data_IF_315403456735
#
_entry.id   IF_315403456735
#
_cell.length_a   1.000
_cell.length_b   1.000
_cell.length_c   1.000
_cell.angle_alpha   90.00
_cell.angle_beta   90.00
_cell.angle_gamma   90.00
#
_symmetry.space_group_name_H-M   'P 1'
#
loop_
_entity.id
_entity.type
_entity.pdbx_description
1 polymer ?
#
# COMPACT_ATOMS: atom_id res chain seq x y z
N UNK A 1 41.54 14.34 0.60
CA UNK A 1 40.29 13.70 0.78
C UNK A 1 39.87 13.20 -0.77
N UNK A 2 40.66 12.11 -1.22
CA UNK A 2 40.76 10.84 -2.32
C UNK A 2 39.46 11.55 -3.12
N UNK A 3 39.21 11.78 -4.69
CA UNK A 3 38.14 11.88 -4.59
C UNK A 3 37.54 10.55 -5.26
N UNK A 4 38.42 9.49 -5.58
CA UNK A 4 38.10 8.19 -6.04
C UNK A 4 37.68 7.77 -4.66
N UNK A 5 37.73 8.11 -3.30
CA UNK A 5 37.32 7.44 -1.96
C UNK A 5 35.94 7.76 -1.94
N UNK A 6 35.50 8.73 -1.99
CA UNK A 6 34.21 9.19 -2.24
C UNK A 6 33.35 8.60 -3.12
N UNK A 7 33.86 8.84 -4.28
CA UNK A 7 33.08 8.43 -5.54
C UNK A 7 33.06 6.31 -4.88
N UNK A 8 33.47 5.76 -4.96
CA UNK A 8 33.59 4.19 -4.09
C UNK A 8 32.41 4.19 -3.43
N UNK A 9 32.80 5.00 -1.80
CA UNK A 9 31.59 5.16 -0.85
C UNK A 9 30.64 5.00 -1.56
N UNK A 10 29.84 6.26 -2.35
CA UNK A 10 28.83 6.83 -2.63
C UNK A 10 28.27 5.59 -3.73
N UNK A 11 29.50 4.97 -4.40
CA UNK A 11 28.85 3.98 -5.43
C UNK A 11 28.11 2.58 -4.46
N UNK A 12 28.49 2.56 -3.21
CA UNK A 12 28.55 1.49 -2.40
C UNK A 12 27.37 1.92 -2.06
N UNK A 13 27.15 2.64 -1.72
CA UNK A 13 25.42 3.65 -0.83
C UNK A 13 24.47 2.95 -1.93
N UNK A 14 24.51 3.52 -3.27
CA UNK A 14 23.95 2.99 -4.20
C UNK A 14 23.18 1.66 -4.07
N UNK A 15 24.10 1.18 -4.27
CA UNK A 15 24.15 -0.54 -4.42
C UNK A 15 23.39 -0.99 -3.89
N UNK A 16 23.13 -0.49 -2.19
CA UNK A 16 22.54 -1.03 -1.54
C UNK A 16 21.17 -0.88 -1.01
N UNK A 17 20.77 0.30 -2.16
CA UNK A 17 19.24 0.32 -2.06
C UNK A 17 18.84 -0.79 -2.51
N UNK A 18 18.28 -1.90 -1.87
CA UNK A 18 17.70 -3.14 -2.42
C UNK A 18 16.01 -2.76 -1.99
N UNK A 19 15.42 -2.71 -3.30
CA UNK A 19 13.90 -2.86 -2.92
C UNK A 19 13.35 -3.99 -1.85
N UNK A 20 12.77 -3.56 -0.98
CA UNK A 20 12.20 -4.89 -0.07
C UNK A 20 11.42 -6.16 -0.70
N UNK A 21 10.55 -5.92 -1.78
CA UNK A 21 10.09 -6.61 -2.79
C UNK A 21 10.28 -6.63 -4.36
N UNK A 22 10.05 -7.71 -4.91
CA UNK A 22 9.98 -6.92 -6.55
C UNK A 22 8.57 -7.61 -6.66
N UNK A 23 8.03 -6.88 -8.11
CA UNK A 23 6.88 -6.90 -9.04
C UNK A 23 6.62 -8.23 -9.07
N UNK A 24 7.05 -9.15 -8.65
CA UNK A 24 6.39 -10.69 -8.48
C UNK A 24 5.48 -11.17 -7.42
N UNK A 25 4.53 -12.12 -7.62
CA UNK A 25 3.92 -12.64 -7.02
C UNK A 25 4.63 -13.67 -5.91
N UNK A 26 5.69 -14.36 -6.07
CA UNK A 26 6.69 -14.82 -5.09
C UNK A 26 6.81 -13.69 -4.17
N UNK A 27 7.76 -12.70 -4.52
CA UNK A 27 8.28 -11.68 -3.61
C UNK A 27 7.03 -11.09 -2.61
N UNK A 28 6.09 -10.44 -3.24
CA UNK A 28 5.16 -9.95 -2.60
C UNK A 28 4.50 -10.88 -1.71
N UNK A 29 4.45 -12.37 -1.74
CA UNK A 29 3.47 -12.98 -1.00
C UNK A 29 4.39 -13.60 0.26
N UNK A 30 6.03 -13.40 -0.15
CA UNK A 30 6.67 -13.61 1.13
C UNK A 30 6.85 -12.60 2.49
N UNK A 31 5.56 -11.61 2.36
CA UNK A 31 5.36 -11.02 3.24
C UNK A 31 4.66 -11.47 4.84
N UNK A 32 5.58 -11.14 5.67
CA UNK A 32 5.08 -11.54 6.66
C UNK A 32 3.79 -10.71 7.48
N UNK A 33 2.63 -11.52 8.11
CA UNK A 33 1.67 -11.15 7.98
C UNK A 33 2.10 -10.24 10.21
N UNK A 34 1.87 -8.92 10.32
CA UNK A 34 2.39 -8.53 11.53
C UNK A 34 1.43 -9.33 12.57
N UNK A 35 2.03 -9.33 13.89
CA UNK A 35 1.80 -10.51 14.78
C UNK A 35 0.28 -9.93 15.53
N UNK A 36 0.72 -8.64 15.56
CA UNK A 36 -0.65 -8.00 16.16
C UNK A 36 -2.13 -7.91 14.94
N UNK A 37 -2.04 -8.08 14.18
CA UNK A 37 -2.64 -8.02 12.96
C UNK A 37 -3.43 -9.66 13.43
N UNK A 38 -2.72 -10.79 13.37
CA UNK A 38 -3.31 -11.78 13.49
C UNK A 38 -3.85 -12.03 14.91
N UNK A 39 -3.43 -11.84 15.79
CA UNK A 39 -3.81 -11.66 16.75
C UNK A 39 -5.18 -10.59 17.15
N UNK A 40 -5.43 -9.84 16.80
CA UNK A 40 -6.96 -9.04 16.74
C UNK A 40 -7.95 -9.86 16.31
N UNK A 41 -8.08 -10.83 15.76
CA UNK A 41 -9.15 -11.92 15.26
C UNK A 41 -11.00 -11.51 14.87
N UNK A 42 -10.40 -9.84 15.36
CA UNK A 42 -12.01 -9.23 15.15
C UNK A 42 -12.21 -7.65 14.84
N UNK A 43 -12.67 -7.13 14.20
CA UNK A 43 -12.46 -5.55 13.47
C UNK A 43 -13.64 -5.22 12.99
N UNK A 44 -13.88 -4.00 13.48
CA UNK A 44 -14.93 -3.05 12.65
C UNK A 44 -14.47 -2.25 11.49
N UNK A 45 -14.88 -2.10 10.17
CA UNK A 45 -14.97 -1.52 9.06
C UNK A 45 -16.05 -0.76 8.86
N UNK A 46 -15.92 0.85 8.19
CA UNK A 46 -16.98 1.45 7.79
C UNK A 46 -16.75 1.97 6.69
N UNK A 47 -17.84 1.95 5.29
CA UNK A 47 -17.59 2.66 4.15
C UNK A 47 -18.35 3.85 4.81
N UNK A 48 -17.67 5.37 4.86
CA UNK A 48 -17.35 6.34 4.85
C UNK A 48 -17.26 7.43 3.77
N UNK A 49 -17.55 8.28 3.17
CA UNK A 49 -16.99 9.33 2.08
C UNK A 49 -18.26 10.32 1.17
N UNK A 50 -17.33 10.88 0.32
CA UNK A 50 -18.42 11.62 -0.36
C UNK A 50 -19.67 10.99 -0.57
N UNK A 51 -20.00 9.96 -1.43
CA UNK A 51 -21.20 9.11 -1.51
C UNK A 51 -22.00 8.89 -0.03
N UNK A 52 -21.28 9.17 0.75
CA UNK A 52 -22.41 9.22 1.91
C UNK A 52 -23.14 10.05 2.25
N UNK A 53 -22.76 11.50 2.02
CA UNK A 53 -23.99 12.29 1.83
C UNK A 53 -25.14 12.62 1.61
N UNK A 54 -25.36 12.10 0.64
CA UNK A 54 -26.84 12.05 -0.13
C UNK A 54 -27.36 11.01 0.67
N UNK A 55 -27.30 10.01 1.62
CA UNK A 55 -27.70 9.10 2.35
C UNK A 55 -29.07 8.33 1.20
N UNK A 56 -28.36 8.06 0.80
CA UNK A 56 -29.39 7.12 -0.56
C UNK A 56 -28.56 5.93 -1.38
N UNK A 57 -29.27 4.87 -1.37
CA UNK A 57 -29.18 3.81 -2.28
C UNK A 57 -27.66 2.66 -1.36
N UNK A 58 -26.53 2.90 -1.76
CA UNK A 58 -25.57 2.68 -0.88
C UNK A 58 -24.41 3.44 -1.30
N UNK A 59 -23.14 3.28 -1.51
CA UNK A 59 -21.52 3.35 -1.42
C UNK A 59 -21.61 3.69 -2.61
N UNK A 60 -22.66 3.20 -3.85
CA UNK A 60 -22.42 3.19 -5.29
C UNK A 60 -23.17 4.27 -5.74
N UNK A 61 -23.56 5.41 -4.93
CA UNK A 61 -24.62 6.58 -5.55
C UNK A 61 -24.26 7.14 -6.67
N UNK A 62 -22.57 6.95 -7.06
CA UNK A 62 -22.21 7.47 -8.77
C UNK A 62 -22.64 6.73 -9.75
N UNK A 63 -23.18 5.95 -9.68
CA UNK A 63 -23.59 4.66 -10.29
C UNK A 63 -25.40 4.47 -10.73
N UNK A 64 -26.16 4.98 -9.54
CA UNK A 64 -27.42 4.80 -9.24
C UNK A 64 -27.79 6.67 -9.64
N UNK A 65 -27.21 7.65 -9.72
CA UNK A 65 -27.39 9.36 -9.98
C UNK A 65 -27.20 9.21 -11.45
N UNK A 66 -26.77 8.24 -11.95
CA UNK A 66 -26.49 8.12 -13.48
C UNK A 66 -27.51 7.22 -14.26
N UNK A 67 -28.47 6.80 -13.60
CA UNK A 67 -29.58 6.07 -14.46
C UNK A 67 -28.84 4.68 -14.54
N UNK A 68 -28.08 3.82 -14.46
CA UNK A 68 -26.96 2.83 -14.95
C UNK A 68 -27.72 1.80 -13.44
N UNK A 69 -28.82 1.44 -14.57
CA UNK A 69 -29.18 0.35 -13.56
C UNK A 69 -29.02 -1.18 -14.14
#
# INVERSE_FOLDING_TARGET
MDKALVSVVLAILIAHCKCKYEPTWESIDSRPIPVWFDQAKFGIFVHWGVFSVPSYGSEWFWWYWQGRN
#
